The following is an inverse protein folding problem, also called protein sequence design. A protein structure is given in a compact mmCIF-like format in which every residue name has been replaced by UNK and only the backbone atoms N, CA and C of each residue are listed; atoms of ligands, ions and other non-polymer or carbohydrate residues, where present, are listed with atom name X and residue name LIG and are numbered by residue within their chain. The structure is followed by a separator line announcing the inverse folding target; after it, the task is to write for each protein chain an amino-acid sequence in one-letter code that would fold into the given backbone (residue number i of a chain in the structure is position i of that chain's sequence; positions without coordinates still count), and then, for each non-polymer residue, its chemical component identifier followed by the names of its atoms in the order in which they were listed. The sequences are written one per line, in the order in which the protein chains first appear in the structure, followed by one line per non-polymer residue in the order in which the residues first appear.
data_IF_484098986066
#
_entry.id   IF_484098986066
#
_cell.length_a   1.000
_cell.length_b   1.000
_cell.length_c   1.000
_cell.angle_alpha   90.00
_cell.angle_beta   90.00
_cell.angle_gamma   90.00
#
_symmetry.space_group_name_H-M   'P 1'
#
loop_
_entity.id
_entity.type
_entity.pdbx_description
1 polymer ?
#
# COMPACT_ATOMS: atom_id res chain seq x y z
N UNK A 1 8.69 0.20 -8.16
CA UNK A 1 7.59 -0.13 -8.86
C UNK A 1 6.91 0.43 -9.66
N UNK A 2 6.34 -0.32 -10.82
CA UNK A 2 5.44 0.73 -11.77
C UNK A 2 6.22 1.12 -12.65
N UNK A 3 5.33 1.72 -13.83
CA UNK A 3 5.89 2.42 -14.88
C UNK A 3 6.71 3.78 -14.25
N UNK A 4 8.02 3.85 -15.36
CA UNK A 4 8.64 5.02 -14.78
C UNK A 4 7.96 6.51 -15.18
N UNK A 5 8.46 7.47 -14.28
CA UNK A 5 7.33 8.77 -14.24
C UNK A 5 5.85 8.38 -14.68
N UNK A 6 5.27 7.71 -14.99
CA UNK A 6 3.50 7.02 -14.69
C UNK A 6 2.78 8.23 -13.73
N UNK A 7 3.34 8.17 -12.20
CA UNK A 7 2.84 8.65 -11.43
C UNK A 7 2.70 10.49 -11.05
N UNK A 8 4.30 11.03 -11.82
CA UNK A 8 4.46 12.37 -12.01
C UNK A 8 2.88 12.85 -12.58
N UNK A 9 3.21 11.93 -13.78
CA UNK A 9 2.43 12.36 -15.26
C UNK A 9 0.52 12.16 -14.82
N UNK A 10 0.19 11.42 -14.07
CA UNK A 10 -1.41 11.35 -13.36
C UNK A 10 -1.44 12.31 -12.12
N UNK A 11 -0.31 12.68 -11.11
CA UNK A 11 -0.86 13.58 -10.45
C UNK A 11 -2.08 14.61 -10.64
N UNK A 12 -1.86 15.26 -11.59
CA UNK A 12 -3.09 16.25 -11.76
C UNK A 12 -4.43 15.63 -11.51
N UNK A 13 -4.52 14.29 -11.67
CA UNK A 13 -6.05 13.74 -12.26
C UNK A 13 -6.08 12.83 -10.60
N UNK A 14 -5.56 12.97 -9.80
CA UNK A 14 -5.65 12.52 -8.60
C UNK A 14 -6.70 12.48 -8.08
N UNK A 15 -7.83 11.46 -6.85
CA UNK A 15 -8.56 12.36 -6.31
C UNK A 15 -8.55 11.81 -4.49
N UNK A 16 -8.65 12.62 -3.96
CA UNK A 16 -8.35 12.26 -2.04
C UNK A 16 -9.80 11.93 -1.75
N UNK A 17 -9.63 10.32 -1.63
CA UNK A 17 -11.01 9.67 -1.11
C UNK A 17 -10.62 9.30 0.68
N UNK A 18 -11.86 9.60 1.28
CA UNK A 18 -11.96 9.13 2.97
C UNK A 18 -11.75 7.86 2.71
N UNK A 19 -11.05 6.93 3.55
CA UNK A 19 -11.76 5.50 3.49
C UNK A 19 -13.32 5.20 3.62
N UNK A 20 -13.86 5.75 4.63
CA UNK A 20 -15.10 6.04 5.04
C UNK A 20 -16.13 5.48 3.49
N UNK A 21 -15.69 6.70 2.65
CA UNK A 21 -16.37 6.56 1.05
C UNK A 21 -16.27 5.43 0.48
N UNK A 22 -15.83 4.28 0.86
CA UNK A 22 -15.36 3.49 0.11
C UNK A 22 -16.17 2.01 0.92
N UNK A 23 -16.78 2.43 2.00
CA UNK A 23 -17.80 1.66 2.37
C UNK A 23 -19.03 0.93 1.76
N UNK A 24 -19.24 -0.80 1.78
CA UNK A 24 -19.99 -1.50 1.04
C UNK A 24 -19.66 -1.55 -0.34
N UNK A 25 -18.36 -1.11 -1.01
CA UNK A 25 -17.24 -1.51 -2.03
C UNK A 25 -16.49 -2.69 -2.00
N UNK A 26 -16.33 -3.57 -2.36
CA UNK A 26 -15.45 -4.83 -2.66
C UNK A 26 -13.92 -4.07 -3.10
N UNK A 27 -12.85 -4.48 -3.15
CA UNK A 27 -11.55 -3.81 -3.34
C UNK A 27 -10.73 -4.92 -3.32
N UNK A 28 -10.34 -5.13 -4.62
CA UNK A 28 -9.03 -6.23 -4.66
C UNK A 28 -7.63 -5.43 -3.74
N UNK A 29 -7.09 -6.80 -3.28
CA UNK A 29 -5.57 -6.30 -2.54
C UNK A 29 -4.53 -7.00 -3.27
N UNK A 30 -3.70 -6.23 -3.99
CA UNK A 30 -2.56 -7.33 -3.63
C UNK A 30 -1.97 -7.25 -2.34
N UNK A 31 -1.87 -8.40 -1.75
CA UNK A 31 -1.44 -8.93 -0.73
C UNK A 31 0.23 -8.88 -0.95
N UNK A 32 0.83 -9.77 -2.06
CA UNK A 32 2.58 -9.31 -2.35
C UNK A 32 3.22 -7.93 -1.75
N UNK A 33 2.38 -6.81 -2.43
CA UNK A 33 3.42 -5.33 -1.64
C UNK A 33 3.28 -5.50 -0.53
N UNK A 34 2.08 -5.56 0.08
CA UNK A 34 1.64 -5.55 1.54
C UNK A 34 2.69 -6.34 2.50
N UNK A 35 2.49 -7.74 2.14
CA UNK A 35 3.96 -8.57 2.68
C UNK A 35 5.36 -7.67 2.60
N UNK A 36 5.51 -7.29 1.31
CA UNK A 36 7.02 -6.93 0.71
C UNK A 36 7.50 -5.35 1.30
N UNK A 37 6.13 -4.44 1.73
CA UNK A 37 6.69 -3.70 2.50
C UNK A 37 6.64 -3.76 4.01
N UNK A 38 5.51 -4.56 4.72
CA UNK A 38 5.92 -4.66 6.43
C UNK A 38 7.21 -5.15 6.36
N UNK A 39 7.95 -6.54 5.76
CA UNK A 39 9.30 -6.55 5.81
C UNK A 39 10.33 -5.59 5.62
N UNK A 40 10.16 -5.07 5.04
CA UNK A 40 10.80 -3.47 4.92
C UNK A 40 11.16 -2.61 5.50
N UNK A 41 10.23 -2.59 6.97
CA UNK A 41 10.00 -1.58 8.02
C UNK A 41 11.78 -1.98 8.79
N UNK A 42 12.33 -1.02 8.40
CA UNK A 42 13.70 -1.12 9.20
C UNK A 42 13.13 -1.56 10.94
N UNK A 43 12.18 -0.27 11.50
CA UNK A 43 12.45 -0.87 13.30
C UNK A 43 11.47 -1.94 13.71
N UNK A 44 11.02 -2.68 12.48
CA UNK A 44 10.05 -4.15 12.82
C UNK A 44 11.23 -5.34 12.26
N UNK A 45 12.34 -5.04 11.50
CA UNK A 45 14.18 -6.15 11.29
C UNK A 45 14.13 -6.79 12.43
N UNK A 46 13.84 -8.22 13.06
CA UNK A 46 15.03 -8.38 14.05
C UNK A 46 13.95 -8.42 15.45
N UNK A 47 12.93 -7.66 15.45
CA UNK A 47 12.24 -7.18 16.69
C UNK A 47 10.61 -8.07 16.49
N UNK A 48 10.19 -8.28 15.32
CA UNK A 48 8.93 -8.41 15.31
C UNK A 48 9.14 -9.88 14.25
N UNK A 49 8.44 -11.13 14.89
CA UNK A 49 8.55 -11.88 13.54
C UNK A 49 6.89 -12.13 12.59
N UNK A 50 7.30 -11.80 11.40
CA UNK A 50 6.10 -11.53 10.16
C UNK A 50 5.41 -10.21 10.46
N UNK A 51 5.96 -9.24 10.09
CA UNK A 51 5.66 -8.06 10.39
C UNK A 51 4.12 -8.02 9.83
N UNK A 52 4.01 -8.64 8.81
CA UNK A 52 2.94 -8.33 7.91
C UNK A 52 1.55 -9.19 8.20
N UNK A 53 1.74 -10.01 9.63
CA UNK A 53 0.51 -10.28 9.93
C UNK A 53 0.02 -10.14 11.33
N UNK A 54 0.13 -8.49 11.82
CA UNK A 54 -0.11 -7.86 12.83
C UNK A 54 -1.44 -7.09 12.56
#
# INVERSE_FOLDING_TARGET
MGVTSLWQILEPVKQHVPLCSLKGKTLAVDLSIWVCEAQAVKKMVGVVTNPHLR
#
